data_IF_636004116967
#
_entry.id   IF_636004116967
#
_cell.length_a   1.000
_cell.length_b   1.000
_cell.length_c   1.000
_cell.angle_alpha   90.00
_cell.angle_beta   90.00
_cell.angle_gamma   90.00
#
_symmetry.space_group_name_H-M   'P 1'
#
loop_
_entity.id
_entity.type
_entity.pdbx_description
1 polymer ?
#
# COMPACT_ATOMS: atom_id res chain seq x y z
N UNK A 1 27.76 8.01 -6.99
CA UNK A 1 26.80 8.33 -7.87
C UNK A 1 25.47 8.30 -7.10
N UNK A 2 24.80 9.86 -6.64
CA UNK A 2 24.12 9.12 -5.79
C UNK A 2 22.54 8.64 -6.48
N UNK A 3 21.31 8.12 -6.30
CA UNK A 3 20.01 8.19 -6.85
C UNK A 3 19.37 9.90 -6.83
N UNK A 4 20.03 10.79 -6.42
CA UNK A 4 19.35 12.27 -6.37
C UNK A 4 20.20 12.73 -8.00
N UNK A 5 21.23 12.60 -8.51
CA UNK A 5 21.79 12.80 -9.51
C UNK A 5 21.32 12.27 -11.00
N UNK A 6 20.24 11.23 -10.62
CA UNK A 6 19.89 10.60 -12.25
C UNK A 6 17.94 11.08 -12.34
N UNK A 7 17.77 12.61 -11.90
CA UNK A 7 16.02 13.12 -11.83
C UNK A 7 15.09 12.41 -11.58
N UNK A 8 15.31 11.14 -11.08
CA UNK A 8 14.10 10.72 -10.29
C UNK A 8 13.25 10.99 -8.79
N UNK A 9 14.03 12.16 -8.24
CA UNK A 9 13.32 13.02 -7.14
C UNK A 9 11.18 13.62 -7.50
N UNK A 10 11.16 12.67 -8.32
CA UNK A 10 9.99 13.82 -9.05
C UNK A 10 9.17 12.43 -8.81
N UNK A 11 9.73 11.36 -8.75
CA UNK A 11 8.71 9.92 -8.25
C UNK A 11 8.53 9.73 -6.88
N UNK A 12 9.55 10.54 -5.92
CA UNK A 12 9.30 9.81 -4.50
C UNK A 12 8.30 11.37 -3.95
N UNK A 13 6.70 10.82 -4.11
CA UNK A 13 6.00 10.94 -3.24
C UNK A 13 4.99 10.41 -2.09
N UNK A 14 5.55 10.64 -0.83
CA UNK A 14 4.73 9.75 0.35
C UNK A 14 3.55 9.83 0.11
N UNK A 15 2.64 8.92 -0.30
CA UNK A 15 0.93 9.25 -0.27
C UNK A 15 0.88 9.55 1.49
N UNK A 16 0.56 10.49 1.46
CA UNK A 16 -0.29 11.28 3.14
C UNK A 16 -1.65 10.58 3.27
N UNK A 17 -2.27 10.66 2.25
CA UNK A 17 -3.99 10.61 1.77
C UNK A 17 -3.73 8.99 2.11
N UNK A 18 -4.09 8.64 2.75
CA UNK A 18 -4.79 7.14 2.50
C UNK A 18 -6.28 7.06 2.15
N UNK A 19 -6.90 5.91 2.19
CA UNK A 19 -8.20 5.99 1.75
C UNK A 19 -8.92 6.29 2.77
N UNK A 20 -9.78 7.50 2.77
CA UNK A 20 -11.04 8.37 3.51
C UNK A 20 -11.19 6.79 4.72
N UNK A 21 -11.80 6.02 4.32
CA UNK A 21 -12.63 5.42 4.48
C UNK A 21 -12.20 4.46 5.68
N UNK A 22 -10.56 4.21 5.90
CA UNK A 22 -9.81 3.34 6.47
C UNK A 22 -8.79 4.36 7.76
N UNK A 23 -8.95 5.83 7.14
CA UNK A 23 -8.16 6.64 8.73
C UNK A 23 -6.65 6.14 8.71
N UNK A 24 -6.22 5.31 7.62
CA UNK A 24 -4.85 4.71 7.94
C UNK A 24 -3.89 5.61 6.75
N UNK A 25 -3.08 5.89 6.90
CA UNK A 25 -1.70 6.32 5.97
C UNK A 25 -1.99 5.63 4.83
N UNK A 26 -1.60 6.06 3.22
CA UNK A 26 -1.93 4.90 2.26
C UNK A 26 -0.74 3.98 2.45
N UNK A 27 0.54 4.30 2.91
CA UNK A 27 1.68 3.15 2.75
C UNK A 27 1.15 2.08 3.90
N UNK A 28 0.89 2.79 4.76
CA UNK A 28 0.05 1.41 5.93
C UNK A 28 -1.04 0.80 5.41
N UNK A 29 -1.71 1.54 5.09
CA UNK A 29 -3.36 0.62 4.70
C UNK A 29 -2.74 -0.15 3.17
N UNK A 30 -2.15 0.05 2.07
CA UNK A 30 -1.19 -0.75 0.75
C UNK A 30 -0.32 -1.99 1.76
N UNK A 31 0.62 -1.88 2.53
CA UNK A 31 1.30 -2.65 3.09
C UNK A 31 0.42 -3.83 3.47
N UNK A 32 -0.29 -3.51 4.55
CA UNK A 32 -1.21 -4.62 5.38
C UNK A 32 -2.38 -5.10 4.71
N UNK A 33 -2.95 -4.47 3.96
CA UNK A 33 -3.75 -4.92 2.53
C UNK A 33 -3.47 -6.45 2.16
N UNK A 34 -2.19 -5.97 1.67
CA UNK A 34 -1.24 -7.01 1.01
C UNK A 34 -0.72 -8.32 1.76
N UNK A 35 -0.66 -8.11 2.83
CA UNK A 35 -0.51 -8.25 4.15
C UNK A 35 -1.44 -9.52 4.32
N UNK A 36 -2.75 -8.90 3.91
CA UNK A 36 -4.27 -9.45 4.81
C UNK A 36 -4.26 -10.69 3.99
N UNK A 37 -3.55 -11.04 2.62
CA UNK A 37 -3.40 -12.70 2.04
C UNK A 37 -3.08 -13.71 2.80
N UNK A 38 -3.45 -14.67 2.84
CA UNK A 38 -3.12 -16.13 3.43
C UNK A 38 -1.87 -16.31 3.05
N UNK A 39 -1.81 -17.06 1.55
CA UNK A 39 -0.85 -17.21 1.13
C UNK A 39 0.50 -15.92 0.74
N UNK A 40 0.22 -14.57 1.32
CA UNK A 40 1.14 -13.75 1.50
C UNK A 40 2.40 -13.65 2.65
N UNK A 41 3.35 -14.05 2.42
CA UNK A 41 4.31 -14.13 3.39
C UNK A 41 5.46 -12.55 3.72
N UNK A 42 5.42 -12.30 2.28
CA UNK A 42 6.71 -11.59 2.28
C UNK A 42 6.05 -10.00 1.72
N UNK A 43 6.33 -8.87 1.78
CA UNK A 43 6.11 -7.77 0.79
C UNK A 43 7.54 -6.73 0.09
N UNK A 44 7.49 -6.35 -0.32
CA UNK A 44 9.08 -6.15 -0.96
C UNK A 44 9.19 -4.81 -1.07
N UNK A 45 8.93 -3.50 -0.31
CA UNK A 45 8.69 -2.06 -0.30
C UNK A 45 10.22 -1.50 -0.64
N UNK A 46 9.93 -1.17 -1.29
CA UNK A 46 11.38 0.07 -1.91
C UNK A 46 11.41 1.51 -1.33
N UNK A 47 12.35 2.05 -1.31
CA UNK A 47 12.39 3.35 -0.81
C UNK A 47 13.68 3.65 -1.44
N UNK A 48 13.66 5.51 -1.29
CA UNK A 48 15.09 5.90 -1.52
C UNK A 48 15.55 6.81 -0.24
N UNK A 49 14.84 6.77 0.59
CA UNK A 49 15.29 7.17 1.95
C UNK A 49 15.29 5.74 3.03
N UNK A 50 16.94 5.54 3.69
CA UNK A 50 17.10 5.17 4.01
C UNK A 50 15.99 4.88 5.53
N UNK A 51 15.79 6.23 6.65
CA UNK A 51 15.27 6.42 7.66
C UNK A 51 13.66 6.15 7.84
N UNK A 52 13.36 4.81 5.78
CA UNK A 52 11.82 4.83 6.07
C UNK A 52 11.95 3.24 6.27
N UNK A 53 13.26 2.54 6.30
CA UNK A 53 13.27 1.16 6.72
C UNK A 53 12.27 0.77 8.16
N UNK A 54 12.95 1.31 9.03
CA UNK A 54 12.13 1.13 10.32
C UNK A 54 10.61 1.60 10.14
N UNK A 55 10.39 1.99 9.23
CA UNK A 55 8.80 2.33 9.76
C UNK A 55 7.82 1.45 8.50
N UNK A 56 8.83 1.16 7.72
CA UNK A 56 7.86 0.05 6.83
C UNK A 56 8.29 -1.40 7.71
N UNK A 57 9.29 -1.62 8.71
CA UNK A 57 9.19 -2.83 9.45
C UNK A 57 8.13 -3.31 10.80
N UNK A 58 7.98 -1.31 11.40
CA UNK A 58 6.93 -1.21 12.07
C UNK A 58 5.51 -1.27 11.87
N UNK A 59 5.23 -0.69 10.33
CA UNK A 59 3.74 -1.19 10.08
C UNK A 59 3.52 -2.61 9.23
N UNK A 60 4.67 -3.55 8.56
CA UNK A 60 4.66 -5.08 8.34
C UNK A 60 4.35 -5.46 9.39
N UNK A 61 5.05 -5.01 10.94
CA UNK A 61 4.94 -6.02 12.37
C UNK A 61 3.11 -5.80 12.81
N UNK A 62 2.40 -5.15 12.11
CA UNK A 62 1.46 -5.09 12.48
C UNK A 62 0.37 -5.94 12.10
N UNK A 63 0.55 -6.72 10.75
CA UNK A 63 0.03 -7.80 10.50
C UNK A 63 -0.83 -7.10 9.24
N UNK A 64 -2.18 -8.14 9.18
CA UNK A 64 -3.02 -7.78 8.24
C UNK A 64 -4.23 -6.58 8.55
N UNK A 65 -4.88 -5.98 8.03
CA UNK A 65 -5.71 -4.81 8.21
C UNK A 65 -6.78 -5.64 8.71
N UNK A 66 -7.57 -4.65 9.94
CA UNK A 66 -8.78 -5.16 10.06
C UNK A 66 -9.99 -5.88 9.30
N UNK A 67 -10.41 -6.55 10.03
CA UNK A 67 -11.38 -7.27 9.33
C UNK A 67 -12.77 -6.76 8.25
N UNK A 68 -12.95 -5.54 9.00
CA UNK A 68 -14.32 -4.46 8.68
C UNK A 68 -13.62 -3.45 7.78
N UNK A 69 -12.41 -3.52 7.61
CA UNK A 69 -11.60 -2.47 6.61
C UNK A 69 -11.58 -3.35 5.54
N UNK A 70 -10.49 -4.28 5.76
CA UNK A 70 -10.28 -5.49 5.01
C UNK A 70 -11.67 -5.63 3.93
N UNK A 71 -12.63 -5.70 4.53
CA UNK A 71 -14.16 -6.70 3.73
C UNK A 71 -14.21 -5.10 2.84
N UNK A 72 -14.30 -4.19 3.09
CA UNK A 72 -15.10 -2.95 2.69
C UNK A 72 -13.83 -2.84 1.79
N UNK A 73 -12.53 -2.70 1.51
CA UNK A 73 -11.77 -2.44 0.25
C UNK A 73 -11.72 -3.97 -1.01
N UNK A 74 -12.23 -5.01 -0.65
CA UNK A 74 -12.59 -6.41 -1.49
C UNK A 74 -13.77 -5.65 -1.79
N UNK A 75 -14.84 -5.26 -1.08
CA UNK A 75 -16.20 -4.88 -1.83
C UNK A 75 -16.45 -3.65 -3.33
N UNK A 76 -15.24 -2.89 -2.57
CA UNK A 76 -14.53 -1.79 -3.95
C UNK A 76 -14.21 -2.80 -5.31
N UNK A 77 -12.82 -3.53 -4.96
CA UNK A 77 -12.51 -4.11 -6.27
C UNK A 77 -13.47 -5.03 -6.80
N UNK A 78 -14.15 -5.83 -6.31
CA UNK A 78 -15.38 -6.43 -7.03
C UNK A 78 -16.33 -5.63 -7.60
N UNK A 79 -16.36 -4.31 -6.97
CA UNK A 79 -17.33 -3.79 -7.89
C UNK A 79 -16.86 -3.26 -9.20
N UNK A 80 -15.39 -3.00 -9.05
CA UNK A 80 -14.68 -2.31 -9.85
C UNK A 80 -14.30 -3.73 -11.31
N UNK A 81 -14.44 -4.56 -10.73
CA UNK A 81 -14.15 -5.91 -11.73
C UNK A 81 -15.40 -5.91 -12.72
N UNK A 82 -16.31 -5.87 -11.93
CA UNK A 82 -17.68 -5.68 -12.33
C UNK A 82 -17.85 -4.70 -13.49
N UNK A 83 -17.55 -3.72 -13.52
CA UNK A 83 -17.43 -2.32 -14.30
C UNK A 83 -16.53 -2.58 -15.34
N UNK A 84 -15.48 -3.28 -15.42
CA UNK A 84 -14.11 -3.35 -16.26
C UNK A 84 -14.47 -4.39 -17.37
N UNK A 85 -15.23 -5.19 -17.46
CA UNK A 85 -15.70 -6.31 -18.25
C UNK A 85 -16.38 -5.33 -19.58
N UNK A 86 -17.07 -3.97 -19.08
CA UNK A 86 -17.61 -3.40 -20.38
C UNK A 86 -16.80 -2.47 -21.46
N UNK A 87 -15.71 -3.01 -21.31
CA UNK A 87 -14.40 -1.97 -22.46
C UNK A 87 -14.48 -2.73 -23.77
N UNK A 88 -14.68 -2.28 -24.62
CA UNK A 88 -14.88 -2.67 -26.04
C UNK A 88 -13.95 -3.19 -26.79
#
# INVERSE_FOLDING_TARGET
MGLKDKGYAKYVGVCEDGPAAAGLPMLEFAMRFVLSHPDVHTILVGTTNPQHIPDNVRLAAKGPLPGDILDNAMSILALNESQSLSLP
#
